data_IF_094591731263
#
_entry.id   IF_094591731263
#
_cell.length_a   1.000
_cell.length_b   1.000
_cell.length_c   1.000
_cell.angle_alpha   90.00
_cell.angle_beta   90.00
_cell.angle_gamma   90.00
#
_symmetry.space_group_name_H-M   'P 1'
#
loop_
_entity.id
_entity.type
_entity.pdbx_description
1 polymer ?
#
# COMPACT_ATOMS: atom_id res chain seq x y z
N UNK A 1 26.76 10.93 -44.70
CA UNK A 1 27.70 10.32 -43.59
C UNK A 1 28.29 11.83 -42.84
N UNK A 2 27.68 11.94 -41.53
CA UNK A 2 28.27 12.65 -40.40
C UNK A 2 28.69 11.30 -39.09
N UNK A 3 29.65 10.98 -39.51
CA UNK A 3 30.00 9.92 -38.42
C UNK A 3 30.46 11.06 -36.90
N UNK A 4 29.60 10.66 -35.67
CA UNK A 4 29.98 11.91 -34.62
C UNK A 4 30.87 10.69 -34.06
N UNK A 5 31.76 11.52 -34.07
CA UNK A 5 33.05 10.99 -33.22
C UNK A 5 32.75 11.29 -31.39
N UNK A 6 33.04 9.20 -31.37
CA UNK A 6 32.08 9.33 -29.23
C UNK A 6 33.50 9.64 -28.48
N UNK A 7 33.10 10.93 -27.76
CA UNK A 7 34.28 11.48 -27.00
C UNK A 7 33.99 10.40 -25.56
N UNK A 8 35.32 9.95 -25.32
CA UNK A 8 35.62 9.71 -24.29
C UNK A 8 35.56 9.50 -22.80
N UNK A 9 33.97 10.91 -22.72
CA UNK A 9 33.99 11.19 -21.01
C UNK A 9 32.13 11.38 -21.50
N UNK A 10 31.51 9.99 -20.96
CA UNK A 10 29.75 10.19 -21.31
C UNK A 10 29.51 10.77 -20.41
N UNK A 11 29.54 12.05 -20.35
CA UNK A 11 27.86 12.54 -20.23
C UNK A 11 27.21 12.45 -21.21
N UNK A 12 26.38 11.71 -20.82
CA UNK A 12 25.29 11.06 -21.86
C UNK A 12 24.13 12.55 -21.99
N UNK A 13 24.65 13.36 -23.24
CA UNK A 13 24.11 14.36 -23.41
C UNK A 13 22.83 14.20 -24.06
N UNK A 14 21.53 13.86 -23.66
CA UNK A 14 20.54 13.40 -24.24
C UNK A 14 19.67 14.58 -25.16
N UNK A 15 19.97 14.65 -26.21
CA UNK A 15 19.68 15.44 -27.17
C UNK A 15 17.78 15.40 -27.55
N UNK A 16 17.03 16.13 -27.15
CA UNK A 16 15.61 16.05 -26.92
C UNK A 16 14.93 15.41 -28.36
N UNK A 17 15.55 15.87 -29.60
CA UNK A 17 15.11 15.26 -30.85
C UNK A 17 15.72 13.79 -30.84
N UNK A 18 17.32 13.31 -30.54
CA UNK A 18 17.37 11.61 -30.81
C UNK A 18 16.83 11.34 -29.46
N UNK A 19 16.63 11.59 -28.71
CA UNK A 19 15.51 10.80 -27.32
C UNK A 19 14.24 10.08 -27.15
N UNK A 20 13.36 11.62 -28.45
CA UNK A 20 12.14 11.14 -29.03
C UNK A 20 12.13 10.04 -30.04
N UNK A 21 13.12 10.02 -31.21
CA UNK A 21 13.65 8.53 -32.00
C UNK A 21 13.78 7.74 -31.58
N UNK A 22 14.23 7.82 -30.19
CA UNK A 22 14.55 6.44 -29.49
C UNK A 22 13.63 5.74 -28.67
N UNK A 23 12.38 6.88 -28.15
CA UNK A 23 11.55 6.59 -27.66
C UNK A 23 10.19 6.09 -28.74
N UNK A 24 10.27 6.45 -29.61
CA UNK A 24 9.13 6.03 -31.13
C UNK A 24 9.62 4.72 -31.70
N UNK A 25 11.00 4.12 -31.84
CA UNK A 25 11.09 2.78 -31.29
C UNK A 25 10.67 1.78 -30.43
N UNK A 26 10.39 2.58 -29.24
CA UNK A 26 10.46 1.60 -28.00
C UNK A 26 9.09 1.34 -28.25
N UNK A 27 8.66 -0.03 -28.99
CA UNK A 27 7.60 -0.95 -28.56
C UNK A 27 6.85 -1.05 -27.17
N UNK A 28 6.16 -0.09 -26.41
CA UNK A 28 5.67 -0.62 -25.49
C UNK A 28 4.34 -1.36 -25.50
N UNK A 29 3.90 -2.36 -25.12
CA UNK A 29 2.78 -2.92 -25.20
C UNK A 29 1.50 -2.65 -24.52
N UNK A 30 0.31 -1.97 -24.53
CA UNK A 30 -0.74 -1.66 -23.49
C UNK A 30 -1.31 -2.47 -22.27
N UNK A 31 -1.07 -4.11 -23.14
CA UNK A 31 -1.25 -4.62 -22.12
C UNK A 31 -0.57 -5.02 -20.73
N UNK A 32 0.45 -4.89 -20.99
CA UNK A 32 2.13 -4.45 -20.22
C UNK A 32 1.65 -3.31 -19.42
N UNK A 33 1.77 -2.54 -19.83
CA UNK A 33 0.81 -1.46 -18.52
C UNK A 33 -0.21 -1.43 -17.85
N UNK A 34 -1.17 -1.64 -18.35
CA UNK A 34 -2.31 -2.73 -17.56
C UNK A 34 -2.12 -3.37 -16.77
N UNK A 35 -1.18 -4.29 -16.89
CA UNK A 35 -0.50 -5.48 -16.06
C UNK A 35 -0.15 -4.63 -14.50
N UNK A 36 0.83 -3.15 -14.76
CA UNK A 36 1.44 -2.46 -13.94
C UNK A 36 0.48 -2.01 -13.45
N UNK A 37 -0.56 -0.92 -13.90
CA UNK A 37 -1.58 -0.43 -13.24
C UNK A 37 -2.76 -1.34 -12.59
N UNK A 38 -2.87 -2.51 -13.28
CA UNK A 38 -3.48 -3.57 -12.00
C UNK A 38 -2.78 -3.84 -10.73
N UNK A 39 -1.29 -3.98 -11.16
CA UNK A 39 -0.74 -4.37 -9.75
C UNK A 39 -0.65 -3.12 -8.86
N UNK A 40 -0.59 -1.84 -9.70
CA UNK A 40 -0.78 -0.96 -8.31
C UNK A 40 -1.99 -0.68 -7.73
N UNK A 41 -3.16 -0.91 -8.20
CA UNK A 41 -4.43 -0.63 -7.33
C UNK A 41 -4.47 -1.55 -6.32
N UNK A 42 -4.01 -2.86 -6.91
CA UNK A 42 -3.90 -3.91 -5.79
C UNK A 42 -3.33 -3.92 -4.67
N UNK A 43 -1.74 -3.63 -5.29
CA UNK A 43 -0.80 -3.23 -3.49
C UNK A 43 -1.45 -2.41 -2.83
N UNK A 44 -1.98 -0.92 -3.42
CA UNK A 44 -2.30 0.12 -2.82
C UNK A 44 -3.77 0.08 -2.40
N UNK A 45 -4.19 -1.26 -2.28
CA UNK A 45 -5.54 -1.75 -2.17
C UNK A 45 -7.12 -0.84 -2.19
N UNK A 46 -6.64 -0.40 -3.59
CA UNK A 46 -7.91 0.42 -4.50
C UNK A 46 -9.01 -0.30 -4.71
N UNK A 47 -9.73 -1.31 -3.93
CA UNK A 47 -10.63 -2.13 -4.88
C UNK A 47 -11.71 -1.29 -5.63
N UNK A 48 -12.15 -0.52 -5.33
CA UNK A 48 -13.43 0.17 -6.29
C UNK A 48 -12.53 0.37 -7.88
N UNK A 49 -11.01 1.57 -7.79
CA UNK A 49 -10.51 1.22 -8.99
C UNK A 49 -10.13 -0.06 -9.88
N UNK A 50 -9.81 -1.06 -8.91
CA UNK A 50 -9.00 -2.33 -9.63
C UNK A 50 -10.44 -2.79 -10.39
N UNK A 51 -11.34 -2.65 -9.40
CA UNK A 51 -12.44 -3.67 -9.86
C UNK A 51 -13.32 -3.16 -11.18
N UNK A 52 -13.41 -1.41 -11.60
CA UNK A 52 -13.78 -0.84 -12.60
C UNK A 52 -12.45 -1.15 -13.78
N UNK A 53 -11.46 -0.64 -13.25
CA UNK A 53 -10.36 -0.88 -14.58
C UNK A 53 -10.30 -2.47 -14.49
N UNK A 54 -10.42 -3.44 -14.00
CA UNK A 54 -9.96 -5.17 -14.09
C UNK A 54 -11.42 -4.83 -15.79
N UNK A 55 -12.74 -4.39 -15.76
CA UNK A 55 -13.99 -4.52 -16.48
C UNK A 55 -13.28 -3.97 -17.60
N UNK A 56 -12.92 -2.75 -17.70
CA UNK A 56 -12.23 -2.45 -19.11
C UNK A 56 -11.28 -2.34 -19.75
N UNK A 57 -9.99 -3.01 -18.91
CA UNK A 57 -8.65 -3.60 -19.38
C UNK A 57 -8.64 -4.78 -19.75
N UNK A 58 -9.82 -5.75 -19.34
CA UNK A 58 -9.79 -7.31 -19.52
C UNK A 58 -8.34 -7.87 -18.43
N UNK A 59 -7.52 -7.28 -17.90
CA UNK A 59 -6.69 -7.66 -16.82
C UNK A 59 -7.08 -8.02 -15.87
N UNK A 60 -6.48 -9.13 -15.69
CA UNK A 60 -6.87 -10.33 -14.31
C UNK A 60 -5.27 -10.06 -13.55
N UNK A 61 -6.06 -9.51 -11.75
CA UNK A 61 -4.57 -9.94 -10.79
C UNK A 61 -4.82 -11.03 -10.60
N UNK A 62 -3.10 -10.75 -10.41
CA UNK A 62 -2.96 -12.28 -9.82
C UNK A 62 -2.89 -12.81 -8.66
N UNK A 63 -4.19 -12.45 -7.94
CA UNK A 63 -4.33 -12.54 -6.46
C UNK A 63 -6.14 -12.49 -6.76
N UNK A 64 -7.03 -13.22 -6.35
CA UNK A 64 -8.33 -12.54 -6.53
C UNK A 64 -8.91 -11.56 -5.61
N UNK A 65 -9.53 -10.36 -6.63
CA UNK A 65 -9.84 -9.40 -6.22
C UNK A 65 -10.25 -8.53 -5.00
N UNK A 66 -11.14 -9.95 -4.42
CA UNK A 66 -12.00 -9.57 -3.34
C UNK A 66 -10.89 -9.64 -2.03
N UNK A 67 -9.59 -10.70 -2.34
CA UNK A 67 -8.76 -10.19 -1.13
C UNK A 67 -7.99 -8.92 -0.94
N UNK A 68 -8.14 -7.93 -1.84
CA UNK A 68 -7.66 -6.45 -1.95
C UNK A 68 -8.42 -5.66 -0.68
N UNK A 69 -9.90 -5.93 -0.77
CA UNK A 69 -11.09 -5.58 -0.19
C UNK A 69 -10.23 -5.75 1.49
N UNK A 70 -10.33 -7.17 1.31
CA UNK A 70 -10.33 -7.47 2.73
C UNK A 70 -9.05 -6.92 3.09
N UNK A 71 -7.92 -6.58 2.43
CA UNK A 71 -6.52 -6.10 2.98
C UNK A 71 -6.76 -4.74 3.42
N UNK A 72 -7.63 -4.09 3.25
CA UNK A 72 -8.19 -2.78 2.97
C UNK A 72 -8.91 -2.34 4.44
N UNK A 73 -9.55 -3.61 4.59
CA UNK A 73 -10.67 -4.18 6.04
C UNK A 73 -9.81 -4.00 6.89
N UNK A 74 -8.72 -5.02 7.30
CA UNK A 74 -7.45 -5.23 8.25
C UNK A 74 -6.94 -3.85 8.22
N UNK A 75 -6.07 -3.33 7.26
CA UNK A 75 -5.98 -2.13 7.38
C UNK A 75 -6.31 -0.95 8.35
N UNK A 76 -7.45 -0.83 7.93
CA UNK A 76 -8.60 0.10 8.75
C UNK A 76 -8.78 0.07 10.16
N UNK A 77 -8.60 -1.57 10.36
CA UNK A 77 -9.56 -1.69 11.41
C UNK A 77 -8.21 -2.05 12.77
N UNK A 78 -6.87 -2.07 12.05
CA UNK A 78 -5.24 -1.75 12.83
C UNK A 78 -5.33 -0.02 12.98
N UNK A 79 -5.37 0.76 12.04
CA UNK A 79 -5.28 2.59 12.18
C UNK A 79 -6.45 3.09 12.82
N UNK A 80 -7.66 2.57 13.49
CA UNK A 80 -8.57 2.53 14.19
C UNK A 80 -8.63 2.06 15.22
N UNK A 81 -7.48 1.65 15.47
CA UNK A 81 -7.39 0.56 17.36
C UNK A 81 -8.27 -0.84 17.17
N UNK A 82 -8.99 -1.44 16.11
CA UNK A 82 -9.73 -2.46 16.70
C UNK A 82 -9.27 -3.37 16.56
N UNK A 83 -7.94 -4.07 17.22
CA UNK A 83 -7.00 -5.11 16.64
C UNK A 83 -7.53 -6.34 16.96
N UNK A 84 -8.32 -6.80 17.74
CA UNK A 84 -9.18 -8.10 17.87
C UNK A 84 -9.85 -8.38 16.46
N UNK A 85 -10.44 -7.45 15.84
CA UNK A 85 -11.35 -7.74 14.65
C UNK A 85 -10.42 -8.26 13.23
N UNK A 86 -9.18 -7.25 13.64
CA UNK A 86 -7.83 -7.51 12.18
C UNK A 86 -7.52 -8.50 12.62
N UNK A 87 -7.20 -9.06 14.29
CA UNK A 87 -6.60 -10.52 13.77
C UNK A 87 -7.33 -11.38 13.69
N UNK A 88 -8.93 -11.52 13.74
CA UNK A 88 -10.02 -12.21 13.11
C UNK A 88 -9.69 -12.02 11.55
N UNK A 89 -10.12 -11.31 11.00
CA UNK A 89 -9.78 -10.80 9.65
C UNK A 89 -8.85 -11.53 9.20
N UNK A 90 -7.23 -11.33 9.59
CA UNK A 90 -6.36 -11.96 9.19
C UNK A 90 -6.09 -13.81 9.09
N UNK A 91 -6.45 -14.07 10.52
CA UNK A 91 -6.97 -15.94 10.10
C UNK A 91 -7.91 -16.05 9.39
N UNK A 92 -8.50 -15.37 9.24
CA UNK A 92 -9.85 -15.98 8.21
C UNK A 92 -9.19 -16.21 6.99
N UNK A 93 -8.12 -14.46 6.69
CA UNK A 93 -7.20 -14.35 5.23
C UNK A 93 -6.64 -15.55 5.24
N UNK A 94 -5.76 -16.32 6.32
CA UNK A 94 -4.80 -17.17 6.30
C UNK A 94 -4.35 -17.55 7.53
N UNK A 95 -4.48 -18.84 8.15
CA UNK A 95 -4.40 -19.25 9.61
C UNK A 95 -2.99 -18.88 10.22
N UNK A 96 -1.96 -19.06 9.00
CA UNK A 96 -0.62 -18.99 8.91
C UNK A 96 0.02 -18.09 9.07
N UNK A 97 -0.23 -17.13 8.82
CA UNK A 97 0.19 -15.20 8.73
C UNK A 97 1.13 -14.75 10.01
N UNK A 98 -0.01 -15.35 11.00
CA UNK A 98 0.77 -14.58 12.17
C UNK A 98 1.45 -15.90 13.31
N UNK A 99 1.53 -17.20 12.60
CA UNK A 99 2.47 -18.18 12.90
C UNK A 99 3.60 -17.89 12.30
N UNK A 100 3.90 -17.66 10.77
CA UNK A 100 4.94 -17.44 10.68
C UNK A 100 5.57 -16.16 10.63
N UNK A 101 5.22 -14.86 10.83
CA UNK A 101 5.13 -13.72 11.05
C UNK A 101 5.19 -13.26 12.60
N UNK A 102 6.15 -13.58 13.09
CA UNK A 102 6.01 -12.95 14.66
C UNK A 102 5.98 -11.81 14.90
N UNK A 103 6.78 -11.34 14.18
CA UNK A 103 7.11 -9.77 14.00
C UNK A 103 5.78 -8.90 14.24
N UNK A 104 5.19 -9.46 13.40
CA UNK A 104 3.84 -8.94 13.11
C UNK A 104 2.76 -9.35 14.23
N UNK A 105 2.63 -9.89 14.63
CA UNK A 105 2.19 -10.57 16.14
C UNK A 105 2.74 -9.45 17.43
N UNK A 106 3.92 -9.09 17.57
CA UNK A 106 4.91 -8.23 18.44
C UNK A 106 3.80 -6.83 17.81
N UNK A 107 3.94 -6.37 16.93
CA UNK A 107 3.54 -4.87 16.16
C UNK A 107 2.15 -4.54 16.67
N UNK A 108 1.02 -5.96 16.43
CA UNK A 108 0.06 -5.98 16.96
C UNK A 108 -0.21 -5.88 18.65
N UNK A 109 0.58 -6.38 19.07
CA UNK A 109 0.02 -6.25 20.48
C UNK A 109 1.21 -4.70 21.28
N UNK A 110 2.07 -4.08 20.74
CA UNK A 110 2.98 -3.14 20.36
C UNK A 110 1.56 -1.79 20.62
N UNK A 111 0.56 -1.63 19.53
CA UNK A 111 -0.23 -1.17 19.46
C UNK A 111 -1.37 -0.98 20.08
N UNK A 112 -1.98 -2.35 20.60
CA UNK A 112 -2.87 -2.65 21.49
C UNK A 112 -2.48 -2.23 23.22
N UNK A 113 -0.65 -2.22 23.52
CA UNK A 113 -0.48 -1.52 24.14
C UNK A 113 -0.82 0.14 24.39
N UNK A 114 -0.21 0.31 23.37
CA UNK A 114 -0.28 1.81 23.23
C UNK A 114 -1.79 2.69 22.96
N UNK A 115 -2.79 1.68 23.01
CA UNK A 115 -3.83 2.20 22.98
C UNK A 115 -4.26 2.28 24.77
N UNK A 116 -3.89 1.19 25.48
CA UNK A 116 -4.39 1.49 27.08
C UNK A 116 -3.22 2.65 27.75
N UNK A 117 -2.11 2.85 27.24
CA UNK A 117 -1.25 3.93 27.57
C UNK A 117 -2.15 5.29 27.46
N UNK A 118 -2.86 5.46 25.90
CA UNK A 118 -3.39 6.75 25.51
C UNK A 118 -5.32 6.94 26.13
N UNK A 119 -5.44 5.64 26.36
CA UNK A 119 -6.41 6.00 27.13
C UNK A 119 -6.23 6.11 29.36
N UNK A 120 -5.20 5.36 29.77
CA UNK A 120 -4.89 5.97 30.89
C UNK A 120 -4.70 7.36 31.08
N UNK A 121 -3.76 7.84 30.40
CA UNK A 121 -3.70 9.38 30.06
C UNK A 121 -5.13 10.58 29.94
N UNK A 122 -5.64 9.67 29.19
CA UNK A 122 -7.34 10.75 28.58
C UNK A 122 -7.78 10.72 30.07
N UNK A 123 -8.07 9.45 30.72
CA UNK A 123 -9.06 9.66 32.07
C UNK A 123 -8.55 10.34 33.20
N UNK A 124 -6.91 9.84 33.47
CA UNK A 124 -6.41 11.02 34.14
C UNK A 124 -6.99 12.43 34.22
N UNK A 125 -6.80 12.84 32.32
CA UNK A 125 -6.88 14.38 32.05
C UNK A 125 -8.45 14.55 32.35
N UNK A 126 -9.22 13.91 32.22
CA UNK A 126 -10.45 14.09 32.23
C UNK A 126 -11.33 13.89 33.74
N UNK A 127 -10.42 13.23 34.45
CA UNK A 127 -10.46 13.28 36.10
C UNK A 127 -9.85 14.55 37.02
N UNK A 128 -8.58 15.22 35.84
CA UNK A 128 -8.47 16.76 36.38
C UNK A 128 -9.22 17.60 35.76
N UNK A 129 -9.78 17.32 34.62
CA UNK A 129 -10.98 18.78 34.40
C UNK A 129 -12.07 18.36 35.12
N UNK A 130 -12.64 17.31 35.82
CA UNK A 130 -13.90 16.82 36.78
C UNK A 130 -13.38 17.72 37.75
N UNK A 131 -12.49 17.82 38.33
CA UNK A 131 -12.14 18.36 39.85
C UNK A 131 -11.50 19.45 39.66
N UNK A 132 -11.35 20.36 38.30
CA UNK A 132 -11.24 21.74 37.82
C UNK A 132 -12.58 22.54 37.63
N UNK A 133 -13.65 21.67 37.63
CA UNK A 133 -15.21 21.99 37.74
C UNK A 133 -15.53 22.05 38.90
N UNK A 134 -15.28 21.10 39.63
CA UNK A 134 -16.09 20.66 40.86
C UNK A 134 -15.38 21.29 42.30
N UNK A 135 -14.17 22.44 42.20
CA UNK A 135 -13.48 23.37 43.04
C UNK A 135 -13.61 24.76 42.49
#
# INVERSE_FOLDING_TARGET
MIEDNIDENCQIYLNPKNWLKEFENTKINENDINEVLMNYFCVHRMYDVAKEFQKESNVKPDMPINTVKIRYLIQNEIMNNKIEEAIEHINNLDKGILKKHKDLVFFLKKQQLLKLILNVSRYKKKENIKIYIYL
#
